data_IF_713061303420
#
_entry.id   IF_713061303420
#
_cell.length_a   1.000
_cell.length_b   1.000
_cell.length_c   1.000
_cell.angle_alpha   90.00
_cell.angle_beta   90.00
_cell.angle_gamma   90.00
#
_symmetry.space_group_name_H-M   'P 1'
#
loop_
_entity.id
_entity.type
_entity.pdbx_description
1 polymer ?
#
# COMPACT_ATOMS: atom_id res chain seq x y z
N UNK A 1 -21.04 42.81 26.49
CA UNK A 1 -19.87 42.26 26.84
C UNK A 1 -20.00 40.76 26.86
N UNK A 2 -21.47 40.35 27.10
CA UNK A 2 -21.78 38.92 26.45
C UNK A 2 -21.42 38.64 25.33
N UNK A 3 -21.59 39.39 23.55
CA UNK A 3 -21.94 39.15 22.50
C UNK A 3 -20.18 38.78 22.34
N UNK A 4 -19.61 39.40 22.12
CA UNK A 4 -17.76 39.38 22.49
C UNK A 4 -17.06 38.35 22.43
N UNK A 5 -17.64 37.70 23.24
CA UNK A 5 -16.83 35.90 24.32
C UNK A 5 -17.81 35.29 22.63
N UNK A 6 -19.09 35.25 22.62
CA UNK A 6 -19.82 34.34 21.66
C UNK A 6 -19.04 34.77 19.86
N UNK A 7 -19.03 35.64 19.88
CA UNK A 7 -18.40 35.97 18.19
C UNK A 7 -17.27 35.49 18.03
N UNK A 8 -16.50 35.45 19.30
CA UNK A 8 -14.72 35.35 19.37
C UNK A 8 -14.72 33.39 19.29
N UNK A 9 -15.73 32.61 19.87
CA UNK A 9 -15.77 31.37 20.13
C UNK A 9 -16.15 31.17 18.50
N UNK A 10 -17.42 31.80 18.50
CA UNK A 10 -17.48 31.33 16.57
C UNK A 10 -16.34 31.49 15.31
N UNK A 11 -15.89 32.64 15.44
CA UNK A 11 -14.80 32.70 14.64
C UNK A 11 -13.31 31.61 14.84
N UNK A 12 -13.28 31.52 16.37
CA UNK A 12 -12.08 30.61 16.44
C UNK A 12 -12.81 28.86 15.87
N UNK A 13 -14.12 28.78 16.14
CA UNK A 13 -14.05 27.16 15.31
C UNK A 13 -14.61 27.14 13.47
N UNK A 14 -14.72 28.44 13.46
CA UNK A 14 -14.47 28.49 11.58
C UNK A 14 -13.02 28.42 11.67
N UNK A 15 -12.10 28.93 12.18
CA UNK A 15 -10.62 29.16 11.45
C UNK A 15 -10.15 27.38 12.12
N UNK A 16 -10.52 26.69 13.21
CA UNK A 16 -9.73 25.56 13.26
C UNK A 16 -10.57 24.57 12.36
N UNK A 17 -12.04 24.86 11.92
CA UNK A 17 -12.38 23.98 10.79
C UNK A 17 -11.90 24.41 9.15
N UNK A 18 -11.48 25.49 8.66
CA UNK A 18 -10.98 25.71 7.64
C UNK A 18 -9.31 25.12 7.60
N UNK A 19 -8.85 24.93 8.75
CA UNK A 19 -7.79 24.15 9.09
C UNK A 19 -7.45 22.55 8.56
N UNK A 20 -8.35 22.33 9.41
CA UNK A 20 -9.08 21.18 9.32
C UNK A 20 -8.73 20.33 7.98
N UNK A 21 -10.07 20.86 7.17
CA UNK A 21 -10.33 21.11 5.98
C UNK A 21 -8.81 21.29 5.03
N UNK A 22 -8.18 21.88 5.33
CA UNK A 22 -7.20 22.51 4.54
C UNK A 22 -6.13 20.92 4.43
N UNK A 23 -5.87 20.77 5.78
CA UNK A 23 -5.18 19.40 5.79
C UNK A 23 -5.67 18.26 5.68
N UNK A 24 -7.05 18.35 5.76
CA UNK A 24 -7.42 16.97 5.23
C UNK A 24 -7.13 16.91 3.51
N UNK A 25 -7.39 18.01 3.30
CA UNK A 25 -7.52 18.17 1.53
C UNK A 25 -6.07 17.82 1.09
N UNK A 26 -5.03 18.47 1.77
CA UNK A 26 -3.80 17.78 1.60
C UNK A 26 -3.01 16.59 1.73
N UNK A 27 -3.62 16.00 2.80
CA UNK A 27 -3.20 14.78 2.90
C UNK A 27 -3.94 13.52 1.74
N UNK A 28 -5.18 13.88 1.43
CA UNK A 28 -6.14 13.43 0.64
C UNK A 28 -5.18 13.47 -0.94
N UNK A 29 -5.24 14.63 -1.38
CA UNK A 29 -4.46 14.75 -2.51
C UNK A 29 -2.82 13.88 -2.58
N UNK A 30 -1.94 14.08 -1.29
CA UNK A 30 -1.08 13.30 -1.80
C UNK A 30 -1.44 11.77 -1.29
N UNK A 31 -2.06 11.28 -0.58
CA UNK A 31 -2.23 9.78 -0.53
C UNK A 31 -2.68 9.38 -2.24
N UNK A 32 -3.37 10.14 -2.88
CA UNK A 32 -3.88 9.96 -4.44
C UNK A 32 -2.69 10.20 -5.34
N UNK A 33 -1.85 11.41 -5.33
CA UNK A 33 -0.99 11.67 -6.79
C UNK A 33 0.26 11.01 -6.25
N UNK A 34 0.62 10.38 -4.97
CA UNK A 34 2.29 10.05 -4.83
C UNK A 34 1.95 8.35 -5.24
N UNK A 35 0.89 7.72 -4.82
CA UNK A 35 0.90 6.50 -5.35
C UNK A 35 0.47 6.38 -7.09
N UNK A 36 0.31 7.03 -7.97
CA UNK A 36 -0.29 6.99 -9.10
C UNK A 36 0.77 7.83 -10.14
N UNK A 37 1.96 8.42 -9.91
CA UNK A 37 3.21 8.91 -10.13
C UNK A 37 4.11 7.81 -9.65
N UNK A 38 4.30 7.13 -8.64
CA UNK A 38 4.81 6.04 -8.59
C UNK A 38 5.03 4.45 -8.87
N UNK A 39 3.47 4.16 -9.31
CA UNK A 39 2.93 3.02 -10.37
C UNK A 39 3.38 3.94 -11.78
N UNK A 40 2.91 4.82 -12.16
CA UNK A 40 4.06 5.02 -13.66
C UNK A 40 5.00 4.94 -13.44
N UNK A 41 6.08 5.21 -12.84
CA UNK A 41 7.74 5.33 -12.59
C UNK A 41 7.78 3.75 -12.66
N UNK A 42 7.13 2.73 -12.01
CA UNK A 42 7.44 1.50 -11.94
C UNK A 42 7.13 1.21 -13.55
N UNK A 43 6.09 1.25 -13.58
CA UNK A 43 5.87 0.58 -15.54
C UNK A 43 6.86 1.43 -16.61
N UNK A 44 7.45 2.50 -16.01
CA UNK A 44 8.25 2.80 -17.12
C UNK A 44 9.71 1.81 -16.82
N UNK A 45 9.94 1.54 -15.78
CA UNK A 45 11.11 0.56 -15.57
C UNK A 45 10.53 -0.69 -15.73
N UNK A 46 9.41 -0.95 -16.67
CA UNK A 46 9.20 -2.36 -16.93
C UNK A 46 9.26 -3.24 -16.17
N UNK A 47 8.29 -2.57 -14.58
CA UNK A 47 8.02 -3.84 -13.80
C UNK A 47 6.46 -3.90 -14.15
N UNK A 48 5.97 -4.78 -13.85
CA UNK A 48 4.28 -4.83 -13.81
C UNK A 48 3.84 -5.65 -12.75
N UNK A 49 2.38 -4.70 -12.32
CA UNK A 49 2.40 -5.05 -11.21
C UNK A 49 0.25 -4.62 -11.36
N UNK A 50 -0.56 -5.06 -9.94
CA UNK A 50 -1.55 -4.27 -9.93
C UNK A 50 -1.62 -2.59 -9.86
N UNK A 51 -2.45 -2.44 -10.47
CA UNK A 51 -3.06 -1.03 -10.25
C UNK A 51 -3.36 -0.56 -9.19
N UNK A 52 -2.59 0.86 -8.55
CA UNK A 52 -3.21 0.92 -6.97
C UNK A 52 -4.63 1.10 -6.65
N UNK A 53 -5.52 0.94 -6.07
CA UNK A 53 -6.50 0.92 -5.01
C UNK A 53 -6.29 1.70 -4.13
N UNK A 54 -7.31 2.57 -4.13
CA UNK A 54 -7.44 3.79 -3.25
C UNK A 54 -7.38 3.54 -1.77
N UNK A 55 -6.52 4.37 -1.17
CA UNK A 55 -6.26 3.92 0.71
C UNK A 55 -6.01 2.50 1.08
N UNK A 56 -5.97 1.84 0.40
CA UNK A 56 -6.00 0.22 0.84
C UNK A 56 -5.25 -0.47 0.20
N UNK A 57 -4.72 -0.27 -1.36
CA UNK A 57 -3.89 -0.80 -2.02
C UNK A 57 -4.86 -2.44 -2.18
N UNK A 58 -3.49 -3.68 -1.61
CA UNK A 58 -4.13 -5.17 -2.11
C UNK A 58 -4.14 -5.33 -0.69
N UNK A 59 -4.11 -4.37 0.33
CA UNK A 59 -4.60 -5.01 1.47
C UNK A 59 -5.24 -5.66 2.16
N UNK A 60 -6.54 -5.63 1.26
CA UNK A 60 -7.76 -5.97 2.08
C UNK A 60 -7.53 -7.75 0.85
N UNK A 61 -7.27 -7.73 -0.47
CA UNK A 61 -7.23 -9.01 -0.72
C UNK A 61 -5.93 -10.13 -0.41
N UNK A 62 -4.77 -9.33 0.33
CA UNK A 62 -3.47 -10.22 1.12
C UNK A 62 -4.77 -10.57 2.40
N UNK A 63 -5.24 -9.55 3.17
CA UNK A 63 -6.13 -10.27 3.99
C UNK A 63 -7.29 -11.06 3.86
N UNK A 64 -7.84 -11.22 3.17
CA UNK A 64 -8.68 -12.11 2.44
C UNK A 64 -7.76 -13.67 2.11
N UNK A 65 -6.95 -13.81 1.16
CA UNK A 65 -6.19 -15.02 1.22
C UNK A 65 -5.44 -15.23 2.26
N UNK A 66 -4.60 -14.67 3.06
CA UNK A 66 -4.50 -15.05 4.06
C UNK A 66 -5.33 -15.88 5.33
N UNK A 67 -6.77 -15.19 5.11
CA UNK A 67 -7.72 -15.92 6.01
C UNK A 67 -8.21 -17.33 5.46
N UNK A 68 -8.06 -17.63 3.84
CA UNK A 68 -8.37 -18.51 3.34
C UNK A 68 -7.41 -19.58 3.54
N UNK A 69 -6.18 -19.28 3.61
CA UNK A 69 -5.08 -20.03 3.43
C UNK A 69 -5.19 -20.72 4.36
N UNK A 70 -5.09 -19.81 5.70
CA UNK A 70 -5.11 -20.21 7.34
C UNK A 70 -6.69 -21.68 7.29
N UNK A 71 -7.55 -21.14 7.05
CA UNK A 71 -8.91 -21.65 6.96
C UNK A 71 -8.54 -23.14 6.38
N UNK A 72 -7.74 -23.54 5.28
CA UNK A 72 -7.34 -24.82 4.80
C UNK A 72 -6.28 -25.69 5.67
N UNK A 73 -7.04 -27.11 5.64
CA UNK A 73 -5.64 -27.94 6.44
C UNK A 73 -4.43 -28.32 5.65
N UNK A 74 -3.06 -28.28 6.80
CA UNK A 74 -1.81 -28.21 6.26
C UNK A 74 -1.72 -29.33 5.20
N UNK A 75 -1.60 -29.25 3.77
CA UNK A 75 -1.04 -30.37 3.38
C UNK A 75 0.43 -30.72 3.38
N UNK A 76 0.87 -31.74 3.61
CA UNK A 76 2.11 -32.27 4.18
C UNK A 76 3.09 -32.16 2.63
N UNK A 77 2.97 -31.08 2.04
CA UNK A 77 3.99 -30.59 0.96
C UNK A 77 4.52 -29.14 1.20
N UNK A 78 5.55 -29.57 0.67
CA UNK A 78 6.91 -29.04 0.73
C UNK A 78 7.10 -27.36 -0.05
N UNK A 79 5.49 -26.69 -0.29
CA UNK A 79 4.92 -25.36 -0.81
C UNK A 79 4.95 -24.51 0.53
N UNK A 80 5.41 -24.56 1.51
CA UNK A 80 4.61 -23.59 2.86
C UNK A 80 4.78 -21.97 2.26
N UNK A 81 5.57 -21.99 1.16
CA UNK A 81 5.55 -20.12 0.68
C UNK A 81 4.34 -20.03 0.44
N UNK A 82 3.54 -20.90 -0.22
CA UNK A 82 1.70 -20.43 -0.76
C UNK A 82 1.46 -20.02 0.10
N UNK A 83 1.39 -20.94 1.31
CA UNK A 83 0.46 -20.47 2.68
C UNK A 83 0.63 -19.06 3.67
N UNK A 84 1.94 -19.21 3.66
CA UNK A 84 2.12 -18.16 4.15
C UNK A 84 2.48 -16.67 3.62
N UNK A 85 2.35 -16.88 2.37
CA UNK A 85 2.54 -15.45 1.22
C UNK A 85 1.65 -16.03 -0.18
N UNK A 86 0.46 -16.34 0.48
CA UNK A 86 -0.72 -16.48 -0.95
C UNK A 86 -0.62 -15.77 -1.96
N UNK A 87 -0.62 -14.15 -1.30
CA UNK A 87 -1.22 -13.18 -2.31
C UNK A 87 0.17 -12.31 -3.21
N UNK A 88 1.60 -12.96 -2.66
CA UNK A 88 2.89 -12.62 -3.47
C UNK A 88 3.20 -13.78 -4.52
N UNK A 89 2.30 -15.22 -4.20
CA UNK A 89 2.42 -16.06 -5.37
C UNK A 89 1.48 -16.15 -6.33
N UNK A 90 0.37 -15.21 -6.47
CA UNK A 90 -0.53 -15.12 -6.98
C UNK A 90 0.17 -13.89 -7.84
N UNK A 91 1.05 -12.64 -7.01
CA UNK A 91 1.30 -11.72 -8.43
C UNK A 91 2.42 -12.28 -8.85
N UNK A 92 3.11 -12.78 -8.34
CA UNK A 92 4.28 -13.81 -9.02
C UNK A 92 3.89 -14.52 -10.22
N UNK A 93 2.80 -14.87 -10.11
CA UNK A 93 2.35 -15.67 -11.10
C UNK A 93 1.54 -15.11 -12.01
N UNK A 94 1.12 -14.04 -12.06
CA UNK A 94 0.73 -13.37 -13.08
C UNK A 94 1.40 -12.17 -13.47
N UNK A 95 2.11 -11.13 -12.77
CA UNK A 95 3.33 -10.25 -13.67
C UNK A 95 4.22 -10.78 -13.19
N UNK A 96 5.15 -12.00 -13.04
CA UNK A 96 6.63 -12.13 -13.49
C UNK A 96 7.12 -12.22 -11.81
N UNK A 97 8.67 -12.88 -12.13
CA UNK A 97 9.65 -12.33 -10.98
C UNK A 97 10.38 -11.68 -10.46
N UNK A 98 9.59 -10.37 -11.34
CA UNK A 98 9.90 -8.62 -11.30
C UNK A 98 8.72 -8.09 -11.31
N UNK A 99 8.19 -8.07 -9.99
CA UNK A 99 6.75 -7.27 -10.21
C UNK A 99 6.85 -6.77 -8.71
N UNK A 100 5.29 -6.04 -8.94
CA UNK A 100 5.20 -5.14 -7.36
C UNK A 100 3.68 -5.39 -6.91
N UNK A 101 3.23 -5.06 -5.60
CA UNK A 101 1.98 -4.52 -5.86
C UNK A 101 1.94 -3.83 -4.53
N UNK A 102 0.81 -3.07 -4.07
CA UNK A 102 0.46 -1.84 -3.20
C UNK A 102 0.09 -2.88 -1.78
N UNK A 103 1.11 -2.29 -1.00
CA UNK A 103 0.38 -1.97 1.04
C UNK A 103 0.32 -0.99 1.13
N UNK A 104 -1.70 -0.50 1.37
CA UNK A 104 -1.57 0.95 1.30
C UNK A 104 -1.52 1.74 0.26
N UNK A 105 -0.98 3.10 0.38
CA UNK A 105 -0.16 4.05 -0.87
C UNK A 105 1.32 3.74 -0.95
N UNK A 106 1.25 2.18 -0.45
CA UNK A 106 3.24 2.38 -0.57
C UNK A 106 3.59 0.87 -1.72
N UNK A 107 4.36 1.06 -2.09
CA UNK A 107 4.46 0.33 -3.14
C UNK A 107 5.58 -0.97 -2.74
N UNK A 108 4.91 -2.30 -2.75
CA UNK A 108 6.35 -3.42 -2.56
C UNK A 108 6.70 -4.30 -3.59
N UNK A 109 8.06 -3.68 -3.98
CA UNK A 109 8.86 -4.58 -4.83
C UNK A 109 8.99 -5.95 -4.58
N UNK A 110 8.64 -7.10 -5.39
CA UNK A 110 9.26 -8.28 -5.39
C UNK A 110 10.04 -8.75 -6.58
N UNK A 111 11.48 -9.00 -6.33
CA UNK A 111 11.96 -9.59 -6.97
C UNK A 111 12.50 -11.39 -6.79
N UNK A 112 12.14 -12.40 -7.50
CA UNK A 112 12.89 -13.75 -7.43
C UNK A 112 13.88 -14.08 -8.38
N UNK A 113 15.04 -13.89 -7.80
CA UNK A 113 15.94 -14.41 -8.44
C UNK A 113 16.45 -15.85 -8.44
N UNK A 114 16.76 -16.26 -9.99
CA UNK A 114 16.87 -17.67 -10.40
C UNK A 114 18.18 -18.36 -9.89
N UNK A 115 19.04 -17.57 -9.43
CA UNK A 115 20.51 -18.82 -9.04
C UNK A 115 20.64 -19.10 -7.72
N UNK A 116 19.98 -18.93 -6.62
CA UNK A 116 19.75 -19.61 -5.16
C UNK A 116 18.81 -20.09 -4.68
N UNK A 117 18.00 -20.99 -4.63
CA UNK A 117 17.12 -21.71 -3.91
C UNK A 117 16.95 -21.11 -2.65
N UNK A 118 17.42 -20.30 -2.18
CA UNK A 118 16.78 -19.42 -0.67
C UNK A 118 15.83 -18.24 -1.15
N UNK A 119 14.69 -18.80 -0.66
CA UNK A 119 13.38 -18.07 -0.45
C UNK A 119 13.66 -16.50 -0.08
N UNK A 120 14.59 -15.70 -0.03
CA UNK A 120 15.05 -14.27 0.14
C UNK A 120 13.72 -13.39 -0.37
N UNK A 121 12.36 -13.11 0.01
CA UNK A 121 11.72 -11.95 -0.59
C UNK A 121 12.22 -10.73 -0.08
N UNK A 122 13.00 -10.51 -0.96
CA UNK A 122 13.83 -9.02 -0.49
C UNK A 122 12.89 -7.72 -0.59
N UNK A 123 11.82 -7.75 0.16
CA UNK A 123 11.10 -6.46 0.41
C UNK A 123 12.03 -5.16 0.32
N UNK A 124 12.39 -5.05 -0.65
CA UNK A 124 13.65 -3.57 -1.10
C UNK A 124 12.16 -2.98 -0.50
N UNK A 125 12.23 -2.05 0.92
CA UNK A 125 11.05 -0.78 1.10
C UNK A 125 11.98 0.02 0.27
N UNK A 126 11.13 0.92 -0.89
CA UNK A 126 12.01 2.18 -1.46
C UNK A 126 11.50 3.73 -0.32
N UNK A 127 12.14 3.25 0.78
CA UNK A 127 12.37 4.23 1.81
C UNK A 127 12.80 5.76 1.34
N UNK A 128 11.78 6.61 0.82
CA UNK A 128 11.70 7.76 0.28
C UNK A 128 12.40 8.44 1.28
N UNK A 129 14.07 8.60 0.97
CA UNK A 129 14.96 9.46 1.72
C UNK A 129 14.04 11.11 1.35
N UNK A 130 13.69 11.97 2.39
CA UNK A 130 13.08 13.39 1.95
C UNK A 130 14.56 14.25 2.04
N UNK A 131 15.30 14.88 0.74
CA UNK A 131 15.38 15.40 0.41
C UNK A 131 14.34 16.70 0.12
#
# INVERSE_FOLDING_TARGET
MMSTKEDILQTLVVIVGVVLVSWAWKTISKIWLKPKMMEKYLREQGLKGPNYKFLYGDTKEIGRLNKEARLKPMENSHQIVRRVFPYYHQVVQQYGKMSYFWFGPMPMLIAINGRSTERLLTLHFIKTSSR
#
